data_IF_336177432753
#
_entry.id   IF_336177432753
#
_cell.length_a   1.000
_cell.length_b   1.000
_cell.length_c   1.000
_cell.angle_alpha   90.00
_cell.angle_beta   90.00
_cell.angle_gamma   90.00
#
_symmetry.space_group_name_H-M   'P 1'
#
loop_
_entity.id
_entity.type
_entity.pdbx_description
1 polymer ?
#
# COMPACT_ATOMS: atom_id res chain seq x y z
N UNK A 1 -11.56 -12.55 -7.62
CA UNK A 1 -11.19 -10.97 -7.21
C UNK A 1 -10.10 -10.62 -6.68
N UNK A 2 -9.25 -9.96 -7.07
CA UNK A 2 -8.05 -9.00 -6.25
C UNK A 2 -8.22 -9.24 -5.24
N UNK A 3 -7.71 -9.07 -4.24
CA UNK A 3 -7.80 -8.79 -2.54
C UNK A 3 -6.76 -7.75 -2.08
N UNK A 4 -7.05 -6.50 -2.05
CA UNK A 4 -5.98 -5.18 -1.60
C UNK A 4 -6.21 -4.67 -0.16
N UNK A 5 -5.43 -4.43 0.36
CA UNK A 5 -4.90 -4.42 1.58
C UNK A 5 -4.53 -2.48 1.77
N UNK A 6 -5.85 -1.61 1.92
CA UNK A 6 -5.36 -0.23 2.32
C UNK A 6 -4.51 0.19 3.70
N UNK A 7 -3.65 0.69 3.58
CA UNK A 7 -2.72 1.06 4.95
C UNK A 7 -2.86 2.86 5.30
N UNK A 8 -4.24 3.17 5.98
CA UNK A 8 -4.01 4.64 5.86
C UNK A 8 -4.19 5.12 7.33
N UNK A 9 -3.55 5.67 7.88
CA UNK A 9 -4.08 6.51 9.58
C UNK A 9 -5.70 7.48 9.63
N UNK A 10 -5.22 8.01 8.27
CA UNK A 10 -6.41 9.29 8.31
C UNK A 10 -7.56 8.61 7.93
N UNK A 11 -8.64 8.19 8.45
CA UNK A 11 -10.60 7.46 8.09
C UNK A 11 -10.67 7.90 7.16
N UNK A 12 -10.54 9.58 6.62
CA UNK A 12 -11.22 10.01 5.48
C UNK A 12 -10.57 9.38 4.32
N UNK A 13 -8.98 9.85 4.26
CA UNK A 13 -8.60 9.12 2.83
C UNK A 13 -8.71 7.38 2.96
N UNK A 14 -8.47 7.27 4.37
CA UNK A 14 -8.60 5.33 3.95
C UNK A 14 -9.91 4.99 2.90
N UNK A 15 -10.81 6.16 3.62
CA UNK A 15 -12.41 5.47 2.86
C UNK A 15 -12.45 5.86 1.80
N UNK A 16 -11.81 7.03 1.44
CA UNK A 16 -11.98 7.31 -0.36
C UNK A 16 -11.17 6.66 -1.22
N UNK A 17 -10.09 6.19 -0.52
CA UNK A 17 -9.23 4.94 -0.98
C UNK A 17 -9.60 3.79 -1.35
N UNK A 18 -10.57 3.49 0.06
CA UNK A 18 -11.34 2.19 -0.42
C UNK A 18 -12.27 2.10 -1.39
N UNK A 19 -13.26 3.43 -1.28
CA UNK A 19 -14.37 3.43 -1.99
C UNK A 19 -14.02 3.35 -3.45
N UNK A 20 -12.63 4.19 -3.86
CA UNK A 20 -12.62 4.20 -5.35
C UNK A 20 -12.04 2.68 -5.40
N UNK A 21 -11.17 1.49 -5.19
CA UNK A 21 -10.89 0.40 -5.23
C UNK A 21 -11.86 -0.31 -5.46
N UNK A 22 -12.99 -0.40 -4.28
CA UNK A 22 -14.37 -1.34 -4.68
C UNK A 22 -14.69 -0.99 -5.69
N UNK A 23 -15.03 0.50 -6.11
CA UNK A 23 -16.13 0.81 -7.45
C UNK A 23 -14.84 0.28 -8.98
N UNK A 24 -13.66 -0.27 -8.75
CA UNK A 24 -12.85 -1.00 -9.70
C UNK A 24 -13.04 -2.57 -9.64
N UNK A 25 -13.61 -2.98 -8.77
CA UNK A 25 -14.32 -4.83 -8.44
C UNK A 25 -13.18 -5.27 -7.84
N UNK A 26 -12.15 -4.65 -7.07
CA UNK A 26 -11.27 -5.24 -6.20
C UNK A 26 -11.98 -5.56 -4.72
N UNK A 27 -11.50 -6.57 -3.94
CA UNK A 27 -12.09 -6.48 -2.43
C UNK A 27 -11.04 -6.41 -1.59
N UNK A 28 -11.56 -5.44 -0.42
CA UNK A 28 -10.90 -4.20 -0.02
C UNK A 28 -10.86 -4.94 1.53
N UNK A 29 -9.81 -4.58 2.04
CA UNK A 29 -9.75 -4.86 3.69
C UNK A 29 -8.83 -3.29 3.67
N UNK A 30 -8.68 -3.16 5.10
CA UNK A 30 -8.20 -1.67 5.44
C UNK A 30 -7.50 -2.07 6.92
N UNK A 31 -6.68 -1.08 7.22
CA UNK A 31 -5.69 -0.81 8.28
C UNK A 31 -5.74 0.60 8.63
N UNK A 32 -5.45 0.88 10.18
CA UNK A 32 -5.15 2.62 10.17
C UNK A 32 -3.20 2.60 10.53
N UNK A 33 -2.75 1.07 10.54
CA UNK A 33 -1.50 1.75 11.11
C UNK A 33 -0.46 0.41 10.45
N UNK A 34 1.21 0.31 11.04
CA UNK A 34 1.78 -0.53 10.44
C UNK A 34 1.37 -2.13 10.78
N UNK A 35 1.71 -2.33 12.61
CA UNK A 35 0.76 -3.01 13.44
C UNK A 35 -0.11 -4.12 12.92
N UNK A 36 -1.42 -3.30 12.59
CA UNK A 36 -3.03 -3.81 11.89
C UNK A 36 -2.15 -4.42 10.25
N UNK A 37 -1.16 -3.47 9.38
CA UNK A 37 -1.17 -4.12 8.45
C UNK A 37 -0.18 -5.23 8.54
N UNK A 38 0.57 -5.56 9.09
CA UNK A 38 1.47 -6.31 9.45
C UNK A 38 0.49 -7.97 9.80
N UNK A 39 -0.12 -7.58 10.65
CA UNK A 39 -1.16 -9.30 11.18
C UNK A 39 -1.87 -9.02 9.76
N UNK A 40 -3.00 -7.98 9.47
CA UNK A 40 -3.69 -8.74 8.55
C UNK A 40 -2.76 -9.22 7.31
N UNK A 41 -1.65 -8.81 6.59
CA UNK A 41 -0.87 -9.28 5.75
C UNK A 41 -0.98 -10.80 5.92
N UNK A 42 -0.31 -11.08 6.92
CA UNK A 42 -0.08 -12.75 7.36
C UNK A 42 -1.42 -13.48 7.35
N UNK A 43 -2.46 -12.67 7.49
CA UNK A 43 -4.08 -13.54 7.80
C UNK A 43 -4.68 -13.61 6.35
N UNK A 44 -4.48 -12.33 5.61
CA UNK A 44 -5.01 -12.27 4.63
C UNK A 44 -4.80 -12.51 3.42
N UNK A 45 -3.52 -12.68 3.25
CA UNK A 45 -2.69 -13.15 2.22
C UNK A 45 -2.93 -12.08 1.02
N UNK A 46 -3.50 -10.71 1.10
CA UNK A 46 -4.03 -9.58 0.12
C UNK A 46 -2.59 -9.73 -1.37
N UNK A 47 -3.22 -9.78 -2.40
CA UNK A 47 -2.32 -9.63 -3.39
C UNK A 47 -1.58 -8.60 -3.56
N UNK A 48 -2.10 -7.03 -3.25
CA UNK A 48 -1.43 -6.00 -2.87
C UNK A 48 -1.39 -5.38 -1.40
N UNK A 49 -1.04 -4.62 -1.31
CA UNK A 49 -0.78 -3.49 0.23
C UNK A 49 -0.65 -2.25 -0.55
N UNK A 50 -1.22 -1.28 -0.42
CA UNK A 50 -1.64 -0.10 -0.25
C UNK A 50 -1.12 1.13 0.70
N UNK A 51 -0.47 1.70 0.73
CA UNK A 51 -0.11 1.96 1.91
C UNK A 51 1.08 3.89 2.37
N UNK A 52 0.88 4.44 2.64
CA UNK A 52 1.49 5.98 3.04
C UNK A 52 2.85 5.60 3.87
N UNK A 53 3.50 6.74 3.78
CA UNK A 53 4.72 6.95 4.27
C UNK A 53 4.35 7.10 5.90
N UNK A 54 3.67 8.36 6.10
CA UNK A 54 3.21 9.31 7.15
C UNK A 54 1.97 8.43 8.03
N UNK A 55 2.74 7.89 9.00
CA UNK A 55 2.20 7.56 9.64
C UNK A 55 2.34 7.01 11.27
N UNK A 56 1.70 7.42 12.04
CA UNK A 56 2.21 7.45 13.47
C UNK A 56 2.72 5.92 13.79
N UNK A 57 3.58 5.90 14.71
CA UNK A 57 4.39 4.63 15.80
C UNK A 57 5.28 3.88 14.10
N UNK A 58 4.51 3.74 12.95
CA UNK A 58 5.53 3.14 12.31
C UNK A 58 4.79 3.51 10.57
N UNK A 59 6.41 4.31 10.36
CA UNK A 59 6.27 4.96 8.90
C UNK A 59 6.23 4.09 8.03
N UNK A 60 5.97 4.36 6.33
CA UNK A 60 5.38 3.11 5.54
C UNK A 60 6.75 2.48 5.01
N UNK A 61 8.33 3.29 5.15
CA UNK A 61 9.29 2.90 4.91
C UNK A 61 9.45 1.51 5.83
N UNK A 62 9.16 1.77 7.35
CA UNK A 62 9.56 0.83 8.00
C UNK A 62 8.64 -0.65 7.74
N UNK A 63 7.35 -0.33 7.62
CA UNK A 63 6.69 -1.42 7.27
C UNK A 63 7.15 -1.70 6.10
N UNK A 64 7.01 -1.44 4.89
CA UNK A 64 7.93 -2.15 3.78
C UNK A 64 8.88 -2.82 4.40
N UNK A 65 9.76 -2.80 5.03
CA UNK A 65 10.97 -3.26 5.35
C UNK A 65 10.84 -4.50 5.88
N UNK A 66 9.68 -4.63 7.16
CA UNK A 66 9.35 -5.35 8.03
C UNK A 66 8.69 -6.49 7.31
N UNK A 67 7.59 -5.84 5.76
CA UNK A 67 6.92 -7.31 5.25
C UNK A 67 7.98 -7.84 4.43
N UNK A 68 9.39 -7.41 3.71
CA UNK A 68 10.49 -8.15 3.25
C UNK A 68 11.39 -8.83 3.82
N UNK A 69 11.41 -8.57 5.15
CA UNK A 69 11.92 -9.67 6.55
C UNK A 69 11.91 -10.53 6.65
N UNK A 70 10.02 -10.88 6.53
CA UNK A 70 9.56 -11.80 7.37
C UNK A 70 9.05 -12.68 5.92
N UNK A 71 9.63 -14.02 6.23
CA UNK A 71 9.66 -15.09 4.83
C UNK A 71 7.60 -15.79 4.56
N UNK A 72 6.89 -14.81 5.32
CA UNK A 72 5.79 -14.76 4.95
C UNK A 72 4.60 -14.22 4.43
N UNK A 73 5.35 -13.12 4.18
CA UNK A 73 5.05 -12.00 3.35
C UNK A 73 6.12 -11.09 2.40
N UNK A 74 7.65 -11.90 2.23
CA UNK A 74 8.47 -10.95 1.59
C UNK A 74 7.94 -10.71 0.00
N UNK A 75 6.77 -11.79 -0.35
CA UNK A 75 6.57 -11.66 -2.07
C UNK A 75 5.62 -10.41 -2.16
N UNK A 76 4.83 -9.82 -1.04
CA UNK A 76 4.09 -9.34 -1.27
C UNK A 76 4.14 -7.74 -2.31
N UNK A 77 2.94 -7.87 -3.23
CA UNK A 77 3.41 -6.76 -3.76
C UNK A 77 2.40 -5.23 -3.27
N UNK A 78 3.71 -3.94 -2.88
CA UNK A 78 3.78 -3.07 -2.07
C UNK A 78 3.31 -1.88 -3.04
N UNK A 79 2.84 -1.48 -2.90
CA UNK A 79 2.47 0.41 -3.43
C UNK A 79 2.31 1.86 -2.59
N UNK A 80 3.27 2.53 -2.32
CA UNK A 80 3.24 3.61 -1.57
C UNK A 80 2.31 4.60 -2.46
N UNK A 81 1.29 5.15 -1.60
CA UNK A 81 0.65 6.50 -2.28
C UNK A 81 0.86 7.73 -0.94
N UNK A 82 2.11 8.40 -1.18
CA UNK A 82 2.35 9.70 -0.64
C UNK A 82 2.28 10.78 -1.40
N UNK A 83 2.15 11.76 -0.12
CA UNK A 83 2.52 12.99 -0.19
C UNK A 83 3.92 13.80 -0.19
N UNK A 84 4.03 12.74 0.65
CA UNK A 84 6.01 12.62 0.40
C UNK A 84 6.33 12.08 -0.73
N UNK A 85 6.53 13.27 -2.00
CA UNK A 85 7.14 13.26 -3.20
C UNK A 85 8.29 13.57 -3.74
N UNK A 86 9.45 13.78 -2.95
CA UNK A 86 10.65 14.03 -3.70
C UNK A 86 10.99 12.83 -4.24
N UNK A 87 12.35 13.27 -4.97
CA UNK A 87 13.14 11.91 -5.70
C UNK A 87 13.50 11.23 -4.82
N UNK A 88 13.89 11.71 -3.56
CA UNK A 88 14.91 11.44 -2.21
C UNK A 88 13.34 10.20 -1.22
N UNK A 89 12.19 10.84 -1.53
CA UNK A 89 11.56 10.13 -1.03
C UNK A 89 11.02 8.65 -1.90
N UNK A 90 10.94 9.04 -3.28
CA UNK A 90 11.34 7.76 -4.02
C UNK A 90 12.05 7.01 -4.03
N UNK A 91 13.13 7.04 -4.37
CA UNK A 91 14.32 6.56 -3.92
C UNK A 91 14.19 5.40 -2.68
N UNK A 92 13.99 6.39 -1.41
CA UNK A 92 13.51 5.40 -0.23
C UNK A 92 12.68 4.23 0.11
N UNK A 93 11.77 4.72 -0.92
CA UNK A 93 10.46 3.56 -0.85
C UNK A 93 11.05 2.78 -1.66
N UNK A 94 11.25 2.70 -3.15
CA UNK A 94 11.72 1.56 -3.79
C UNK A 94 13.28 0.72 -3.26
N UNK A 95 14.21 1.44 -2.29
CA UNK A 95 15.04 1.06 -1.65
C UNK A 95 14.52 -0.08 -0.72
N UNK A 96 13.23 0.97 -0.26
CA UNK A 96 13.07 0.13 1.56
C UNK A 96 11.75 -1.54 0.63
N UNK A 97 11.42 -1.95 -0.48
CA UNK A 97 11.12 -2.59 -1.45
C UNK A 97 9.81 -2.35 -1.72
N UNK A 98 9.24 -1.55 -2.03
CA UNK A 98 8.01 -1.16 -2.79
C UNK A 98 8.17 -1.31 -4.01
N UNK A 99 7.48 -1.57 -4.75
CA UNK A 99 7.00 -2.32 -6.20
C UNK A 99 6.72 -1.16 -7.41
N UNK A 100 6.17 -0.02 -6.32
CA UNK A 100 5.59 1.50 -7.11
C UNK A 100 5.25 2.13 -6.28
N UNK A 101 5.32 3.45 -6.49
CA UNK A 101 5.28 4.70 -5.87
C UNK A 101 4.42 5.87 -6.70
N UNK A 102 3.70 6.29 -5.83
CA UNK A 102 2.46 7.26 -6.58
C UNK A 102 2.20 8.25 -5.60
N UNK A 103 2.55 9.34 -6.20
CA UNK A 103 2.56 10.57 -5.57
C UNK A 103 1.16 11.41 -5.18
N UNK A 104 0.71 11.81 -4.35
CA UNK A 104 -0.42 12.47 -3.62
C UNK A 104 -0.29 13.96 -3.86
N UNK A 105 -1.58 15.01 -4.69
CA UNK A 105 -3.26 13.66 -5.16
C UNK A 105 -2.82 13.33 -6.65
N UNK A 106 -3.21 12.05 -7.11
CA UNK A 106 -2.99 11.30 -8.12
C UNK A 106 -4.27 11.14 -8.93
N UNK A 107 -4.39 11.20 -10.14
CA UNK A 107 -5.73 10.50 -10.71
C UNK A 107 -5.73 9.43 -10.45
N UNK A 108 -7.33 9.11 -10.59
CA UNK A 108 -7.91 7.45 -9.58
C UNK A 108 -7.10 6.61 -10.50
N UNK A 109 -7.56 6.97 -11.75
CA UNK A 109 -7.20 5.95 -12.73
C UNK A 109 -5.15 5.45 -12.45
N UNK A 110 -4.67 6.21 -12.42
CA UNK A 110 -2.95 5.98 -12.18
C UNK A 110 -2.65 4.99 -10.95
N UNK A 111 -4.06 5.10 -9.85
CA UNK A 111 -3.70 3.76 -9.02
C UNK A 111 -4.33 2.24 -9.41
N UNK A 112 -5.40 2.56 -10.05
CA UNK A 112 -6.02 1.61 -10.82
C UNK A 112 -5.24 0.64 -11.45
N UNK A 113 -4.13 1.66 -12.53
CA UNK A 113 -3.69 0.68 -13.36
C UNK A 113 -2.69 0.54 -13.34
N UNK A 114 -1.41 1.02 -11.91
CA UNK A 114 -0.75 0.58 -11.89
C UNK A 114 -0.90 -1.04 -10.70
N UNK A 115 -1.63 -0.95 -9.82
CA UNK A 115 -2.30 -2.09 -9.72
C UNK A 115 -2.40 -3.43 -10.62
N UNK A 116 -3.27 -2.70 -11.52
CA UNK A 116 -3.69 -3.72 -12.67
C UNK A 116 -1.89 -4.17 -13.38
N UNK A 117 -1.33 -3.42 -13.61
CA UNK A 117 0.14 -3.64 -13.86
C UNK A 117 0.95 -4.60 -13.29
N UNK A 118 0.67 -4.06 -11.91
CA UNK A 118 1.51 -5.69 -10.95
C UNK A 118 0.66 -6.90 -10.71
N UNK A 119 -0.77 -6.76 -11.15
CA UNK A 119 -1.05 -8.13 -10.55
C UNK A 119 -1.40 -8.74 -12.41
N UNK A 120 -1.10 -8.33 -13.54
CA UNK A 120 -1.04 -8.80 -14.43
C UNK A 120 0.65 -9.67 -14.91
N UNK A 121 1.20 -9.56 -14.22
CA UNK A 121 2.63 -9.93 -14.49
C UNK A 121 2.67 -11.38 -14.10
#
# INVERSE_FOLDING_TARGET
MSKILVVEDSPVQRELMATLLRNNDFEIATASNGLEAIAQVRSLHPNIVVLDIVMPKMNGYELCRKLRENPKTWNTNIIICSAKSTTADRYWGMRNGANAYISKPFPPHELVDTINELLNV
#
